data_IF_411056006524
#
_entry.id   IF_411056006524
#
_cell.length_a   1.000
_cell.length_b   1.000
_cell.length_c   1.000
_cell.angle_alpha   90.00
_cell.angle_beta   90.00
_cell.angle_gamma   90.00
#
_symmetry.space_group_name_H-M   'P 1'
#
loop_
_entity.id
_entity.type
_entity.pdbx_description
1 polymer ?
#
# COMPACT_ATOMS: atom_id res chain seq x y z
N UNK A 1 6.85 -17.14 -21.42
CA UNK A 1 5.89 -18.33 -20.80
C UNK A 1 5.55 -17.87 -19.15
N UNK A 2 6.09 -16.27 -18.81
CA UNK A 2 5.11 -15.99 -17.67
C UNK A 2 4.21 -15.49 -17.89
N UNK A 3 3.83 -14.89 -18.50
CA UNK A 3 2.15 -14.83 -18.59
C UNK A 3 1.04 -15.58 -18.68
N UNK A 4 1.03 -17.10 -18.88
CA UNK A 4 -0.13 -17.60 -18.11
C UNK A 4 -0.02 -18.30 -17.39
N UNK A 5 0.84 -18.34 -16.68
CA UNK A 5 0.91 -18.79 -14.86
C UNK A 5 -0.09 -17.80 -14.29
N UNK A 6 0.55 -16.29 -14.43
CA UNK A 6 -0.17 -15.36 -13.77
C UNK A 6 -1.73 -14.90 -13.99
N UNK A 7 -2.24 -15.61 -15.16
CA UNK A 7 -3.69 -15.51 -15.54
C UNK A 7 -4.40 -16.52 -15.04
N UNK A 8 -3.91 -17.85 -14.49
CA UNK A 8 -4.90 -18.62 -14.47
C UNK A 8 -4.98 -19.02 -12.89
N UNK A 9 -4.35 -17.99 -11.73
CA UNK A 9 -4.20 -18.08 -10.40
C UNK A 9 -5.60 -16.49 -10.45
N UNK A 10 -6.05 -16.02 -10.74
CA UNK A 10 -7.52 -15.47 -10.61
C UNK A 10 -8.49 -15.52 -10.68
N UNK A 11 -8.70 -17.10 -10.92
CA UNK A 11 -9.85 -18.16 -9.99
C UNK A 11 -10.03 -18.98 -8.91
N UNK A 12 -8.73 -17.66 -8.31
CA UNK A 12 -9.28 -18.38 -6.60
C UNK A 12 -10.13 -17.61 -5.65
N UNK A 13 -11.19 -18.30 -6.04
CA UNK A 13 -13.03 -17.72 -5.58
C UNK A 13 -12.87 -17.04 -4.10
N UNK A 14 -12.45 -16.05 -4.34
CA UNK A 14 -12.62 -14.95 -3.29
C UNK A 14 -13.70 -15.94 -1.95
N UNK A 15 -13.12 -16.36 -0.81
CA UNK A 15 -14.01 -17.28 0.34
C UNK A 15 -14.61 -16.21 0.76
N UNK A 16 -15.97 -16.24 0.96
CA UNK A 16 -16.76 -15.21 1.67
C UNK A 16 -16.18 -15.54 3.19
N UNK A 17 -16.27 -14.79 3.37
CA UNK A 17 -16.27 -15.07 5.30
C UNK A 17 -17.55 -15.16 5.85
N UNK A 18 -17.79 -16.82 6.07
CA UNK A 18 -19.02 -17.10 6.83
C UNK A 18 -18.94 -17.11 8.02
N UNK A 19 -20.28 -17.06 8.41
CA UNK A 19 -20.05 -17.28 10.24
C UNK A 19 -19.27 -18.71 10.50
N UNK A 20 -19.43 -19.57 10.46
CA UNK A 20 -18.59 -20.56 10.75
C UNK A 20 -17.27 -20.81 10.71
N UNK A 21 -16.71 -19.58 9.54
CA UNK A 21 -15.30 -19.15 9.45
C UNK A 21 -14.87 -18.16 10.71
N UNK A 22 -15.64 -17.17 11.15
CA UNK A 22 -15.37 -16.39 11.84
C UNK A 22 -15.39 -16.80 12.87
N UNK A 23 -16.56 -18.23 13.76
CA UNK A 23 -15.96 -19.31 14.69
C UNK A 23 -14.56 -19.92 14.95
N UNK A 24 -14.39 -20.47 13.40
CA UNK A 24 -13.24 -20.99 13.59
C UNK A 24 -11.62 -20.08 13.73
N UNK A 25 -11.85 -18.72 13.01
CA UNK A 25 -11.04 -17.70 13.15
C UNK A 25 -10.53 -17.59 14.99
N UNK A 26 -11.89 -17.10 15.27
CA UNK A 26 -11.77 -16.77 16.49
C UNK A 26 -11.12 -17.75 17.63
N UNK A 27 -11.37 -19.35 17.77
CA UNK A 27 -11.15 -20.31 17.96
C UNK A 27 -9.74 -20.18 18.02
N UNK A 28 -8.89 -20.34 16.59
CA UNK A 28 -7.47 -20.18 16.22
C UNK A 28 -6.56 -19.39 17.18
N UNK A 29 -7.25 -17.50 17.24
CA UNK A 29 -6.71 -16.41 17.48
C UNK A 29 -6.85 -17.01 19.18
N UNK A 30 -7.89 -17.40 19.89
CA UNK A 30 -8.02 -17.66 21.11
C UNK A 30 -6.72 -18.93 21.44
N UNK A 31 -6.38 -19.24 20.88
CA UNK A 31 -5.33 -20.79 21.28
C UNK A 31 -4.41 -20.46 20.50
N UNK A 32 -3.74 -19.48 20.11
CA UNK A 32 -2.42 -18.95 19.47
C UNK A 32 -1.79 -18.19 20.80
N UNK A 33 -0.29 -19.11 20.98
CA UNK A 33 0.62 -18.22 21.71
C UNK A 33 0.83 -16.69 21.44
N UNK A 34 1.22 -16.59 20.00
CA UNK A 34 1.66 -15.71 19.45
C UNK A 34 0.75 -15.65 18.55
N UNK A 35 0.48 -14.21 17.73
CA UNK A 35 -0.81 -13.72 16.75
C UNK A 35 0.35 -12.81 16.19
N UNK A 36 0.48 -12.83 14.68
CA UNK A 36 1.16 -11.76 13.84
C UNK A 36 -0.06 -10.94 12.69
N UNK A 37 -0.26 -9.75 12.66
CA UNK A 37 -1.70 -9.20 12.94
C UNK A 37 -0.87 -8.09 12.02
N UNK A 38 -1.67 -8.54 10.15
CA UNK A 38 -0.55 -7.46 9.23
C UNK A 38 -1.51 -6.56 9.16
N UNK A 39 -1.84 -5.29 9.11
CA UNK A 39 -3.07 -4.51 8.92
C UNK A 39 -2.67 -3.46 8.00
N UNK A 40 -3.85 -3.32 6.70
CA UNK A 40 -3.12 -2.39 5.66
C UNK A 40 -3.93 -1.30 6.48
N UNK A 41 -3.68 0.31 5.82
CA UNK A 41 -3.70 1.08 6.29
C UNK A 41 -5.26 2.29 5.97
N UNK A 42 -4.74 2.13 4.29
CA UNK A 42 -5.87 3.06 3.43
C UNK A 42 -6.80 2.54 2.65
N UNK A 43 -8.02 2.29 3.17
CA UNK A 43 -9.09 1.59 3.37
C UNK A 43 -9.61 0.33 3.98
N UNK A 44 -8.72 0.00 4.85
CA UNK A 44 -8.80 -0.74 6.11
C UNK A 44 -9.19 -0.09 7.34
N UNK A 45 -7.86 0.77 8.05
CA UNK A 45 -8.10 1.36 9.31
C UNK A 45 -8.79 2.28 9.15
N UNK A 46 -8.33 3.04 8.01
CA UNK A 46 -9.24 4.88 7.58
C UNK A 46 -9.36 3.97 6.26
N UNK A 47 -10.87 4.60 5.96
CA UNK A 47 -11.58 5.45 5.05
C UNK A 47 -11.27 6.02 3.60
N UNK A 48 -10.91 5.79 2.24
CA UNK A 48 -10.25 6.02 1.09
C UNK A 48 -10.87 7.43 1.44
N UNK A 49 -9.54 8.79 1.49
CA UNK A 49 -10.05 9.96 1.58
C UNK A 49 -10.11 10.74 -0.34
N UNK A 50 -10.30 11.64 -0.87
CA UNK A 50 -10.05 12.40 -1.85
C UNK A 50 -8.44 13.06 -1.93
N UNK A 51 -8.15 13.20 -0.32
CA UNK A 51 -6.62 13.85 -0.93
C UNK A 51 -5.87 12.77 0.51
N UNK A 52 -4.63 12.08 0.26
CA UNK A 52 -4.22 11.60 1.14
C UNK A 52 -3.65 12.48 2.14
N UNK A 53 -3.76 13.49 2.80
CA UNK A 53 -3.31 14.30 4.33
C UNK A 53 -4.40 13.87 4.99
N UNK A 54 -5.80 13.91 4.14
CA UNK A 54 -6.82 13.79 5.17
C UNK A 54 -7.01 12.38 5.67
N UNK A 55 -6.51 11.06 5.47
CA UNK A 55 -6.82 10.12 5.88
C UNK A 55 -5.91 9.68 7.79
N UNK A 56 -5.71 10.79 7.81
CA UNK A 56 -5.34 10.65 9.13
C UNK A 56 -5.55 9.55 10.49
N UNK A 57 -5.44 9.03 10.96
CA UNK A 57 -5.73 8.56 12.46
C UNK A 57 -6.53 9.14 13.28
N UNK A 58 -7.70 8.74 13.66
CA UNK A 58 -8.74 8.66 14.15
C UNK A 58 -8.06 8.67 15.91
N UNK A 59 -8.79 9.34 16.81
CA UNK A 59 -8.20 9.12 18.37
C UNK A 59 -9.08 7.78 19.14
N UNK A 60 -10.07 7.18 17.98
CA UNK A 60 -10.02 6.20 18.38
C UNK A 60 -9.57 5.23 17.46
N UNK A 61 -9.25 5.27 16.44
CA UNK A 61 -8.32 3.91 15.65
C UNK A 61 -7.02 4.48 16.56
N UNK A 62 -6.41 4.81 17.33
CA UNK A 62 -5.08 5.34 18.24
C UNK A 62 -5.09 4.18 19.32
N UNK A 63 -6.94 3.81 19.83
CA UNK A 63 -7.01 3.88 21.37
C UNK A 63 -7.13 2.40 21.12
N UNK A 64 -7.64 1.75 19.73
CA UNK A 64 -8.09 0.35 19.30
C UNK A 64 -6.73 -0.27 19.31
N UNK A 65 -5.61 0.21 18.12
CA UNK A 65 -4.36 -0.32 17.95
C UNK A 65 -3.33 -0.15 19.23
N UNK A 66 -3.72 0.84 20.37
CA UNK A 66 -2.88 0.65 21.93
C UNK A 66 -3.55 -0.50 22.34
N UNK A 67 -4.64 -1.18 22.58
CA UNK A 67 -5.22 -1.91 23.20
C UNK A 67 -4.89 -3.45 22.56
N UNK A 68 -4.95 -3.61 20.99
CA UNK A 68 -4.77 -4.36 20.18
C UNK A 68 -3.08 -4.66 20.63
N UNK A 69 -2.18 -4.01 20.94
CA UNK A 69 -0.95 -4.04 20.61
C UNK A 69 -0.30 -4.13 22.60
N UNK A 70 -1.66 -3.87 22.96
CA UNK A 70 -1.40 -4.12 24.35
C UNK A 70 -1.29 -5.81 25.23
N UNK A 71 -1.44 -6.51 24.59
CA UNK A 71 -1.61 -7.77 24.59
C UNK A 71 0.02 -8.04 24.03
N UNK A 72 0.77 -9.11 24.74
CA UNK A 72 1.96 -9.20 24.37
C UNK A 72 2.50 -10.71 23.40
N UNK A 73 1.08 -10.91 23.67
CA UNK A 73 0.96 -11.89 21.95
C UNK A 73 0.58 -11.60 20.85
N UNK A 74 0.32 -10.75 20.30
CA UNK A 74 0.12 -9.90 19.55
C UNK A 74 1.06 -9.28 19.07
N UNK A 75 2.02 -9.72 17.72
CA UNK A 75 2.98 -9.10 16.93
C UNK A 75 2.00 -8.08 16.17
N UNK A 76 1.75 -6.44 15.52
CA UNK A 76 1.41 -5.85 14.83
C UNK A 76 1.59 -5.02 13.91
N UNK A 77 2.02 -5.44 12.61
CA UNK A 77 2.65 -4.69 11.32
C UNK A 77 1.26 -3.97 10.99
N UNK A 78 1.70 -2.24 10.64
CA UNK A 78 0.89 -1.51 9.67
C UNK A 78 1.83 -1.89 8.49
N UNK A 79 1.14 -2.22 7.18
CA UNK A 79 1.60 -2.42 6.39
C UNK A 79 0.65 -0.61 5.05
N UNK A 80 1.66 -0.06 4.75
CA UNK A 80 0.99 1.06 3.76
C UNK A 80 1.84 1.62 2.21
N UNK A 81 1.56 1.68 1.37
CA UNK A 81 1.67 2.71 0.11
C UNK A 81 2.24 4.32 1.07
N UNK A 82 1.98 4.64 1.92
CA UNK A 82 2.87 5.74 2.46
C UNK A 82 3.82 5.94 3.02
N UNK A 83 4.46 6.66 2.26
CA UNK A 83 5.85 7.47 3.42
C UNK A 83 6.30 6.95 4.34
N UNK A 84 7.80 6.87 4.97
CA UNK A 84 7.87 6.39 6.03
C UNK A 84 7.50 7.64 7.32
N UNK A 85 7.86 8.37 6.55
CA UNK A 85 7.65 10.45 7.18
C UNK A 85 6.32 10.43 7.80
N UNK A 86 5.21 10.01 6.98
CA UNK A 86 3.90 9.95 6.91
C UNK A 86 3.43 8.49 8.40
N UNK A 87 3.81 7.62 7.76
CA UNK A 87 3.46 6.63 9.08
C UNK A 87 4.07 7.12 10.71
N UNK A 88 5.54 7.55 10.39
CA UNK A 88 6.11 7.81 11.81
C UNK A 88 5.03 8.94 12.47
N UNK A 89 4.86 10.13 11.96
CA UNK A 89 4.57 11.18 12.24
C UNK A 89 2.72 10.53 12.90
N UNK A 90 1.92 9.95 12.40
CA UNK A 90 0.91 9.70 12.62
C UNK A 90 0.88 8.28 13.52
N UNK A 91 1.61 7.37 13.99
CA UNK A 91 1.52 6.08 14.56
C UNK A 91 3.02 6.00 15.07
N UNK A 92 3.76 6.89 14.85
CA UNK A 92 5.30 6.61 15.71
C UNK A 92 5.29 6.46 16.87
N UNK A 93 4.62 6.51 18.13
CA UNK A 93 3.88 6.79 19.48
C UNK A 93 3.30 5.60 19.50
N UNK A 94 3.09 4.19 18.17
CA UNK A 94 2.10 3.05 19.03
C UNK A 94 3.55 1.91 18.98
N UNK A 95 2.92 1.10 19.85
CA UNK A 95 3.75 -0.09 20.62
C UNK A 95 3.88 -0.92 18.72
N UNK A 96 4.09 -0.42 17.56
CA UNK A 96 3.80 -1.38 16.17
C UNK A 96 4.45 -1.38 15.31
N UNK A 97 4.93 -2.33 14.79
CA UNK A 97 5.91 -2.55 13.73
C UNK A 97 4.98 -2.08 12.61
N UNK A 98 5.80 -1.06 11.25
CA UNK A 98 5.26 -0.80 10.01
C UNK A 98 6.77 -1.09 9.26
N UNK A 99 5.76 -1.15 7.67
CA UNK A 99 6.31 -0.88 6.67
C UNK A 99 5.18 -0.01 5.73
N UNK A 100 6.55 0.79 4.97
CA UNK A 100 6.59 1.89 4.44
C UNK A 100 6.55 1.56 3.26
N UNK A 101 6.22 2.42 2.18
CA UNK A 101 6.36 2.26 0.67
C UNK A 101 6.55 0.56 0.26
N UNK A 102 5.52 0.11 0.19
CA UNK A 102 5.49 -1.41 0.41
C UNK A 102 6.31 -2.20 0.74
N UNK A 103 6.61 -1.91 1.77
CA UNK A 103 8.09 -2.63 2.25
C UNK A 103 9.78 -2.23 1.64
N UNK A 104 9.45 -0.92 1.46
CA UNK A 104 10.83 -0.14 1.26
C UNK A 104 11.32 -0.06 2.56
N UNK A 105 11.01 0.62 3.22
CA UNK A 105 11.14 0.83 4.15
C UNK A 105 10.16 -0.11 5.69
N UNK A 106 11.04 -0.33 6.49
CA UNK A 106 9.95 -0.68 7.69
C UNK A 106 10.66 -0.64 8.81
N UNK A 107 10.21 -0.32 9.77
CA UNK A 107 10.26 0.10 11.29
C UNK A 107 10.41 -1.07 12.30
N UNK A 108 11.16 -1.32 12.64
CA UNK A 108 10.97 -2.49 14.14
C UNK A 108 12.00 -2.07 15.01
N UNK A 109 10.96 -2.28 16.27
CA UNK A 109 11.73 -1.80 17.99
C UNK A 109 12.12 -0.49 17.93
N UNK A 110 11.35 0.30 17.30
CA UNK A 110 10.99 1.68 17.49
C UNK A 110 12.45 2.36 15.98
N UNK A 111 12.83 1.63 15.02
CA UNK A 111 13.65 2.00 14.39
C UNK A 111 13.57 1.83 12.97
N UNK A 112 14.00 2.44 12.39
CA UNK A 112 13.92 2.45 10.47
C UNK A 112 14.93 2.02 9.99
N UNK A 113 14.20 1.43 9.14
CA UNK A 113 15.12 0.12 7.83
C UNK A 113 15.18 0.88 7.24
N UNK A 114 16.02 0.56 5.50
CA UNK A 114 15.65 0.89 4.35
C UNK A 114 15.95 -0.51 4.02
N UNK A 115 15.07 -1.10 3.28
CA UNK A 115 15.39 -2.19 2.54
C UNK A 115 15.65 -2.22 1.28
N UNK A 116 15.59 -1.25 0.26
CA UNK A 116 15.89 -0.75 -0.99
C UNK A 116 16.50 -0.15 -1.61
N UNK A 117 17.30 -0.69 -2.29
CA UNK A 117 18.50 0.62 -3.04
C UNK A 117 17.36 2.09 -2.57
N UNK A 118 18.16 3.52 -3.25
CA UNK A 118 17.44 4.27 -4.05
C UNK A 118 17.65 3.91 -5.46
N UNK A 119 16.16 4.00 -5.99
CA UNK A 119 16.42 4.07 -7.55
C UNK A 119 16.30 5.33 -8.33
N UNK A 120 17.34 5.10 -9.31
CA UNK A 120 17.44 6.40 -9.95
C UNK A 120 16.82 6.10 -11.36
N UNK A 121 15.58 7.16 -11.40
CA UNK A 121 14.43 6.71 -12.64
C UNK A 121 15.19 7.59 -13.65
N UNK A 122 15.24 6.58 -14.52
CA UNK A 122 15.82 7.33 -15.85
C UNK A 122 14.72 8.49 -16.56
N UNK A 123 15.60 9.84 -17.07
CA UNK A 123 14.96 10.77 -17.36
C UNK A 123 13.94 10.76 -18.37
N UNK A 124 13.83 9.69 -19.58
CA UNK A 124 12.90 9.04 -20.31
C UNK A 124 11.76 8.48 -19.58
N UNK A 125 11.43 7.83 -18.79
CA UNK A 125 10.16 7.34 -18.07
C UNK A 125 9.76 8.92 -17.20
N UNK A 126 10.45 9.63 -16.02
CA UNK A 126 9.93 10.75 -16.12
C UNK A 126 9.33 11.62 -17.18
N UNK A 127 10.11 11.88 -18.27
CA UNK A 127 9.22 12.39 -19.33
C UNK A 127 7.72 11.99 -19.56
N UNK A 128 7.74 10.64 -19.87
CA UNK A 128 6.74 9.93 -20.26
C UNK A 128 5.68 10.48 -19.53
N UNK A 129 5.88 10.31 -18.00
CA UNK A 129 5.00 10.20 -16.75
C UNK A 129 4.45 11.78 -16.82
N UNK A 130 5.45 12.77 -16.55
CA UNK A 130 4.97 13.64 -16.50
C UNK A 130 4.13 14.65 -17.95
N UNK A 131 4.55 13.85 -19.29
CA UNK A 131 3.35 13.97 -20.76
C UNK A 131 2.02 13.04 -19.90
N UNK A 132 1.64 12.32 -19.14
CA UNK A 132 0.60 11.88 -19.09
C UNK A 132 -0.08 12.53 -17.94
N UNK A 133 0.84 13.58 -17.24
CA UNK A 133 -0.07 14.59 -16.17
C UNK A 133 -0.15 15.76 -17.01
N UNK A 134 0.27 16.06 -17.57
CA UNK A 134 -0.16 17.42 -18.61
C UNK A 134 -1.55 16.74 -19.87
N UNK A 135 -1.37 15.77 -19.64
CA UNK A 135 -2.89 15.45 -21.01
C UNK A 135 -3.84 15.36 -19.94
N UNK A 136 -4.13 14.90 -18.29
CA UNK A 136 -4.73 14.54 -18.11
C UNK A 136 -4.88 15.70 -16.87
N UNK A 137 -5.97 16.54 -16.88
CA UNK A 137 -6.45 17.01 -15.73
C UNK A 137 -6.69 17.00 -14.40
N UNK A 138 -5.98 17.57 -13.46
CA UNK A 138 -6.16 16.87 -12.26
C UNK A 138 -5.57 15.72 -12.13
N UNK A 139 -4.97 15.29 -12.42
CA UNK A 139 -3.67 14.18 -12.46
C UNK A 139 -2.30 14.95 -11.59
N UNK A 140 -1.75 14.02 -11.08
CA UNK A 140 -0.58 14.55 -10.64
C UNK A 140 0.73 13.00 -10.59
N UNK A 141 2.06 13.90 -10.86
CA UNK A 141 2.96 12.55 -9.99
C UNK A 141 3.60 12.88 -8.79
N UNK A 142 3.72 11.56 -7.97
CA UNK A 142 4.47 11.52 -7.37
C UNK A 142 5.76 10.63 -7.14
N UNK A 143 6.74 11.44 -6.60
CA UNK A 143 7.99 10.46 -6.89
C UNK A 143 8.94 10.28 -5.12
N UNK A 144 8.80 9.52 -5.01
CA UNK A 144 9.06 8.41 -3.60
C UNK A 144 10.37 8.08 -4.28
N UNK A 145 11.02 7.64 -3.06
CA UNK A 145 12.41 7.52 -3.03
C UNK A 145 12.42 5.59 -3.97
N UNK A 146 11.67 4.91 -3.81
CA UNK A 146 11.58 3.41 -4.72
C UNK A 146 10.59 3.68 -5.57
N UNK A 147 9.45 4.40 -5.59
CA UNK A 147 8.20 4.35 -6.62
C UNK A 147 7.64 5.40 -7.18
N UNK A 148 7.52 5.55 -7.87
CA UNK A 148 6.68 6.47 -9.07
C UNK A 148 5.43 6.08 -8.99
N UNK A 149 4.43 7.11 -8.76
CA UNK A 149 3.28 6.68 -8.32
C UNK A 149 2.38 8.27 -9.22
N UNK A 150 1.79 7.86 -10.32
CA UNK A 150 0.61 8.74 -10.93
C UNK A 150 -0.65 8.42 -10.30
N UNK A 151 -1.05 9.64 -10.08
CA UNK A 151 -2.64 9.77 -9.29
C UNK A 151 -3.36 10.56 -10.03
N UNK A 152 -5.05 9.72 -10.41
CA UNK A 152 -5.44 10.27 -11.30
C UNK A 152 -6.70 10.31 -10.46
N UNK A 153 -6.82 9.84 -9.58
CA UNK A 153 -8.46 9.76 -8.89
C UNK A 153 -9.19 10.85 -9.07
N UNK A 154 -8.73 12.06 -9.23
CA UNK A 154 -9.58 13.59 -9.10
C UNK A 154 -9.94 13.84 -10.51
N UNK A 155 -9.61 13.09 -11.42
CA UNK A 155 -9.52 13.66 -13.14
C UNK A 155 -11.20 12.58 -13.10
N UNK A 156 -11.77 13.09 -14.48
CA UNK A 156 -12.47 11.85 -15.34
C UNK A 156 -12.23 10.99 -15.18
N UNK A 157 -13.42 10.09 -14.76
CA UNK A 157 -13.06 8.52 -14.59
C UNK A 157 -12.68 7.82 -15.92
N UNK A 158 -13.63 8.25 -16.82
CA UNK A 158 -13.55 7.74 -18.28
C UNK A 158 -11.65 8.28 -18.85
N UNK A 159 -11.57 9.15 -18.35
CA UNK A 159 -9.93 9.85 -19.64
C UNK A 159 -9.10 9.15 -18.72
N UNK A 160 -9.50 9.23 -17.15
CA UNK A 160 -7.85 8.76 -16.13
C UNK A 160 -7.98 6.75 -16.75
N UNK A 161 -9.51 6.21 -16.41
CA UNK A 161 -8.84 5.08 -16.82
C UNK A 161 -8.24 4.62 -18.17
N UNK A 162 -8.61 5.13 -19.08
CA UNK A 162 -8.03 5.30 -20.50
C UNK A 162 -6.71 5.96 -20.33
N UNK A 163 -6.14 6.74 -19.96
CA UNK A 163 -4.76 7.15 -20.03
C UNK A 163 -3.92 6.32 -18.68
N UNK A 164 -4.23 5.40 -17.89
CA UNK A 164 -3.92 4.65 -17.40
C UNK A 164 -3.59 3.09 -18.33
N UNK A 165 -4.18 3.04 -18.99
CA UNK A 165 -3.83 1.84 -19.68
C UNK A 165 -2.97 1.80 -21.05
N UNK A 166 -3.08 2.99 -21.40
CA UNK A 166 -2.01 3.98 -22.37
C UNK A 166 -0.72 3.68 -21.69
N UNK A 167 -0.62 4.57 -20.24
CA UNK A 167 0.09 4.81 -20.01
C UNK A 167 1.02 2.92 -19.65
N UNK A 168 0.57 2.05 -18.77
CA UNK A 168 0.95 0.60 -18.48
C UNK A 168 1.57 0.24 -20.71
N UNK A 169 0.33 0.44 -21.56
CA UNK A 169 1.18 -0.33 -22.29
C UNK A 169 2.44 0.50 -23.16
N UNK A 170 2.78 2.26 -22.81
CA UNK A 170 3.90 2.47 -23.47
C UNK A 170 4.81 2.23 -22.06
N UNK A 171 4.86 2.13 -20.80
CA UNK A 171 5.97 1.55 -20.15
C UNK A 171 6.09 -0.06 -19.94
N UNK A 172 5.71 -0.94 -20.55
CA UNK A 172 6.04 -2.01 -21.15
C UNK A 172 6.21 -2.20 -22.06
N UNK A 173 6.46 -1.10 -22.84
CA UNK A 173 6.88 -1.33 -24.45
C UNK A 173 8.19 -0.72 -24.62
N UNK A 174 8.34 0.44 -23.76
CA UNK A 174 10.01 0.60 -23.12
C UNK A 174 10.64 -0.73 -22.35
N UNK A 175 10.27 -1.19 -20.96
CA UNK A 175 10.84 -2.32 -20.28
C UNK A 175 11.14 -3.09 -21.18
N UNK A 176 10.52 -3.86 -22.20
CA UNK A 176 11.12 -4.89 -23.09
C UNK A 176 11.86 -4.61 -24.26
N UNK A 177 12.26 -3.57 -24.80
CA UNK A 177 12.91 -2.72 -25.90
C UNK A 177 14.96 -2.54 -25.51
N UNK A 178 14.74 -2.73 -23.41
CA UNK A 178 16.08 -2.62 -22.68
C UNK A 178 16.53 -3.54 -22.40
N UNK A 179 15.95 -4.95 -23.23
CA UNK A 179 17.26 -6.01 -23.01
C UNK A 179 17.97 -6.67 -24.22
#
# INVERSE_FOLDING_TARGET
ELNATCMKNDMLRKKRIVAASIAQIKLKYNQAKQRLILLDYDGTLTALKPRPEDAQPTPELISILQQLASDPANHIVINSGRDHFTLEKWLGSLPVSMAAEHGAFYKENGVWHKNIKKIEWGAGILSILQMFVDRTPRSHLEVKETALAWHYRESDAWLGTLRAQQLVNTLISLCTRQK
#
